data_IF_875468946233
#
_entry.id   IF_875468946233
#
_cell.length_a   1.000
_cell.length_b   1.000
_cell.length_c   1.000
_cell.angle_alpha   90.00
_cell.angle_beta   90.00
_cell.angle_gamma   90.00
#
_symmetry.space_group_name_H-M   'P 1'
#
loop_
_entity.id
_entity.type
_entity.pdbx_description
1 polymer ?
#
# COMPACT_ATOMS: atom_id res chain seq x y z
N UNK A 1 49.24 -11.54 11.03
CA UNK A 1 48.45 -11.76 11.81
C UNK A 1 47.15 -11.43 12.64
N UNK A 2 48.23 -11.04 13.73
CA UNK A 2 47.17 -9.90 14.53
C UNK A 2 47.21 -8.37 13.87
N UNK A 3 47.56 -7.55 13.01
CA UNK A 3 47.25 -6.23 12.82
C UNK A 3 45.86 -6.54 12.10
N UNK A 4 45.41 -7.30 11.14
CA UNK A 4 44.09 -7.78 11.25
C UNK A 4 43.17 -8.17 11.15
N UNK A 5 43.16 -8.79 12.91
CA UNK A 5 42.52 -9.13 13.44
C UNK A 5 41.18 -8.29 14.18
N UNK A 6 41.18 -6.92 14.23
CA UNK A 6 40.09 -5.67 14.59
C UNK A 6 39.47 -5.66 13.09
N UNK A 7 40.28 -5.51 11.71
CA UNK A 7 39.58 -5.57 10.67
C UNK A 7 38.24 -6.79 10.61
N UNK A 8 38.84 -7.32 11.20
CA UNK A 8 38.24 -9.30 10.55
C UNK A 8 37.24 -8.41 11.61
N UNK A 9 37.01 -8.77 13.08
CA UNK A 9 36.47 -7.88 13.79
C UNK A 9 35.15 -7.60 13.36
N UNK A 10 35.49 -6.23 12.66
CA UNK A 10 34.43 -5.32 12.23
C UNK A 10 33.78 -5.69 11.13
N UNK A 11 34.35 -6.24 10.09
CA UNK A 11 33.59 -6.65 8.55
C UNK A 11 32.64 -7.66 9.15
N UNK A 12 33.05 -8.54 10.16
CA UNK A 12 31.83 -9.61 10.62
C UNK A 12 30.90 -9.16 11.69
N UNK A 13 30.97 -7.77 12.23
CA UNK A 13 30.45 -6.71 13.00
C UNK A 13 29.35 -6.38 12.08
N UNK A 14 29.56 -5.51 11.12
CA UNK A 14 29.07 -5.23 10.35
C UNK A 14 27.57 -6.50 9.46
N UNK A 15 29.00 -7.18 8.86
CA UNK A 15 28.08 -8.24 8.04
C UNK A 15 26.63 -9.08 9.26
N UNK A 16 26.68 -8.88 10.83
CA UNK A 16 25.80 -9.76 11.85
C UNK A 16 24.75 -8.72 11.03
N UNK A 17 25.47 -7.25 11.76
CA UNK A 17 24.50 -5.88 12.09
C UNK A 17 23.66 -5.97 10.82
N UNK A 18 24.02 -5.77 9.73
CA UNK A 18 22.93 -5.71 8.48
C UNK A 18 22.23 -7.28 7.78
N UNK A 19 22.95 -8.20 8.20
CA UNK A 19 22.21 -9.53 8.50
C UNK A 19 20.75 -9.63 9.66
N UNK A 20 20.89 -8.61 10.98
CA UNK A 20 19.83 -9.14 11.76
C UNK A 20 19.19 -8.09 10.97
N UNK A 21 19.08 -6.39 10.42
CA UNK A 21 18.59 -5.63 9.83
C UNK A 21 17.83 -6.14 8.81
N UNK A 22 18.18 -6.93 7.66
CA UNK A 22 17.38 -7.63 6.98
C UNK A 22 16.26 -8.89 7.53
N UNK A 23 16.85 -9.63 8.31
CA UNK A 23 15.98 -10.82 9.33
C UNK A 23 14.81 -9.65 9.75
N UNK A 24 14.80 -8.92 10.34
CA UNK A 24 13.50 -7.92 11.01
C UNK A 24 12.59 -7.29 10.12
N UNK A 25 13.67 -7.34 8.91
CA UNK A 25 12.43 -6.54 7.62
C UNK A 25 12.38 -5.20 8.36
N UNK A 26 13.53 -4.67 8.55
CA UNK A 26 13.23 -3.08 8.94
C UNK A 26 13.79 -2.18 7.43
N UNK A 27 14.30 -2.67 6.46
CA UNK A 27 14.24 -1.59 5.37
C UNK A 27 12.37 -1.95 4.91
N UNK A 28 12.13 -2.72 4.91
CA UNK A 28 10.41 -2.65 3.97
C UNK A 28 9.79 -1.81 4.89
N UNK A 29 10.06 -1.66 6.01
CA UNK A 29 9.11 -0.51 6.64
C UNK A 29 9.59 0.59 6.69
N UNK A 30 11.18 0.80 6.56
CA UNK A 30 11.24 2.07 6.06
C UNK A 30 11.23 2.50 4.65
N UNK A 31 11.20 1.74 3.77
CA UNK A 31 10.67 1.92 2.26
C UNK A 31 9.01 2.44 2.08
N UNK A 32 8.23 1.37 3.02
CA UNK A 32 6.84 2.03 3.19
C UNK A 32 6.38 3.27 3.74
N UNK A 33 7.29 3.72 4.74
CA UNK A 33 6.73 5.10 5.04
C UNK A 33 7.97 5.77 4.50
N UNK A 34 8.62 5.50 3.50
CA UNK A 34 8.90 6.88 2.66
C UNK A 34 8.14 6.56 1.55
N UNK A 35 6.96 5.45 0.82
CA UNK A 35 6.39 5.42 -0.19
C UNK A 35 5.25 6.61 0.43
N UNK A 36 4.79 6.31 2.04
CA UNK A 36 3.18 6.95 2.11
C UNK A 36 3.85 8.24 2.32
N UNK A 37 4.99 8.67 2.69
CA UNK A 37 5.55 10.26 2.78
C UNK A 37 4.93 10.69 1.52
N UNK A 38 5.85 10.43 0.32
CA UNK A 38 5.90 10.34 -1.25
C UNK A 38 4.30 10.45 -1.41
N UNK A 39 3.58 9.73 -0.98
CA UNK A 39 2.02 9.88 -1.07
C UNK A 39 1.68 11.11 -0.75
N UNK A 40 1.85 11.08 0.70
CA UNK A 40 0.76 12.50 1.77
C UNK A 40 1.38 13.55 0.86
N UNK A 41 2.76 13.74 0.78
CA UNK A 41 3.48 15.32 -0.05
C UNK A 41 2.47 15.42 -1.20
N UNK A 42 2.38 14.69 -1.97
CA UNK A 42 1.59 15.20 -3.74
C UNK A 42 0.15 16.02 -3.41
N UNK A 43 -0.11 16.03 -1.99
CA UNK A 43 -1.49 16.25 -1.44
C UNK A 43 -2.80 15.74 -2.28
N UNK A 44 -3.93 15.93 -2.02
CA UNK A 44 -4.98 15.46 -2.99
C UNK A 44 -5.24 15.98 -4.29
N UNK A 45 -5.03 15.11 -5.19
CA UNK A 45 -5.33 14.92 -6.77
C UNK A 45 -6.72 15.29 -6.81
N UNK A 46 -6.78 16.56 -7.41
CA UNK A 46 -8.82 16.63 -7.35
C UNK A 46 -8.60 15.76 -8.49
N UNK A 47 -9.92 14.66 -8.19
CA UNK A 47 -10.62 13.88 -8.59
C UNK A 47 -11.69 14.67 -9.83
N UNK A 48 -11.70 13.85 -11.08
CA UNK A 48 -12.70 15.04 -12.23
C UNK A 48 -14.04 15.05 -11.67
N UNK A 49 -14.66 15.88 -11.23
CA UNK A 49 -16.14 15.37 -11.15
C UNK A 49 -17.19 14.64 -11.66
N UNK A 50 -16.74 14.34 -13.15
CA UNK A 50 -17.38 13.47 -14.32
C UNK A 50 -17.21 12.08 -13.72
N UNK A 51 -16.16 11.72 -13.02
CA UNK A 51 -16.21 10.11 -12.89
C UNK A 51 -16.37 9.88 -11.51
N UNK A 52 -17.22 9.25 -10.89
CA UNK A 52 -17.21 8.31 -9.65
C UNK A 52 -16.48 7.26 -9.27
N UNK A 53 -15.90 7.03 -8.60
CA UNK A 53 -15.43 5.20 -8.22
C UNK A 53 -16.23 5.16 -7.16
N UNK A 54 -16.84 3.89 -7.18
CA UNK A 54 -16.77 3.13 -6.05
C UNK A 54 -15.97 2.00 -5.85
N UNK A 55 -15.71 1.53 -4.75
CA UNK A 55 -15.14 0.05 -4.26
C UNK A 55 -15.99 -0.38 -3.72
N UNK A 56 -15.67 -2.10 -4.37
CA UNK A 56 -16.45 -3.28 -3.67
C UNK A 56 -15.65 -3.63 -2.84
N UNK A 57 -15.51 -4.23 -1.41
CA UNK A 57 -15.00 -4.73 -0.88
C UNK A 57 -15.12 -6.37 -1.24
N UNK A 58 -14.69 -7.29 -0.62
CA UNK A 58 -14.58 -8.87 -0.38
C UNK A 58 -16.06 -9.13 0.04
N UNK A 59 -16.02 -8.57 1.29
CA UNK A 59 -17.74 -8.94 1.92
C UNK A 59 -18.80 -8.49 1.65
N UNK A 60 -18.66 -6.96 0.73
CA UNK A 60 -20.06 -6.54 0.24
C UNK A 60 -20.39 -7.30 -1.55
N UNK A 61 -19.11 -8.21 -1.80
CA UNK A 61 -18.84 -8.90 -3.24
C UNK A 61 -19.92 -10.17 -2.21
N UNK A 62 -19.74 -10.78 -1.49
CA UNK A 62 -20.28 -11.71 -0.83
C UNK A 62 -21.95 -11.67 -0.59
N UNK A 63 -22.13 -10.57 0.04
CA UNK A 63 -23.42 -10.16 -0.20
C UNK A 63 -24.53 -10.10 -1.39
N UNK A 64 -23.48 -8.66 -2.41
CA UNK A 64 -24.03 -8.18 -3.28
C UNK A 64 -23.90 -9.45 -4.59
N UNK A 65 -22.87 -10.30 -4.79
CA UNK A 65 -22.27 -11.28 -5.79
C UNK A 65 -21.67 -10.26 -6.61
N UNK A 66 -21.13 -11.05 -7.63
CA UNK A 66 -20.07 -10.11 -9.14
C UNK A 66 -20.61 -9.41 -9.21
N UNK A 67 -20.39 -8.42 -9.90
CA UNK A 67 -21.40 -7.66 -10.81
C UNK A 67 -21.82 -7.63 -11.78
N UNK A 68 -20.97 -8.20 -12.82
CA UNK A 68 -21.71 -9.60 -13.59
C UNK A 68 -22.38 -10.90 -13.28
N UNK A 69 -24.15 -11.11 -13.12
CA UNK A 69 -24.80 -10.19 -14.23
C UNK A 69 -25.90 -9.54 -13.10
N UNK A 70 -25.19 -8.07 -12.78
CA UNK A 70 -26.42 -7.40 -11.76
C UNK A 70 -27.38 -6.59 -12.72
N UNK A 71 -28.68 -6.79 -11.77
CA UNK A 71 -29.78 -6.64 -12.50
C UNK A 71 -29.82 -4.48 -12.35
N UNK A 72 -30.55 -4.38 -13.32
CA UNK A 72 -30.99 -2.62 -13.51
C UNK A 72 -31.08 -2.24 -12.14
N UNK A 73 -31.62 -2.98 -11.13
CA UNK A 73 -32.04 -2.40 -9.81
C UNK A 73 -31.16 -2.00 -9.05
N UNK A 74 -29.75 -2.74 -8.70
CA UNK A 74 -28.41 -2.68 -8.37
C UNK A 74 -27.82 -1.67 -8.88
N UNK A 75 -28.11 -1.70 -10.18
CA UNK A 75 -27.45 -0.61 -10.78
C UNK A 75 -27.75 1.17 -10.61
N UNK A 76 -29.12 1.24 -10.35
CA UNK A 76 -29.63 2.43 -9.90
C UNK A 76 -29.04 3.73 -8.59
N UNK A 77 -29.28 2.41 -7.11
CA UNK A 77 -28.51 3.27 -6.35
C UNK A 77 -27.16 3.65 -6.84
N UNK A 78 -26.12 2.81 -7.13
CA UNK A 78 -24.77 3.12 -7.44
C UNK A 78 -24.68 4.57 -8.31
N UNK A 79 -26.05 4.43 -9.70
CA UNK A 79 -25.46 5.72 -10.25
C UNK A 79 -25.94 7.24 -9.83
N UNK A 80 -26.91 6.69 -9.03
CA UNK A 80 -27.46 7.99 -7.62
C UNK A 80 -26.40 8.49 -7.11
N UNK A 81 -25.41 7.37 -6.39
CA UNK A 81 -24.72 7.62 -5.51
C UNK A 81 -23.56 8.45 -5.95
N UNK A 82 -23.78 7.90 -7.11
CA UNK A 82 -22.07 8.54 -8.08
C UNK A 82 -22.29 9.83 -7.99
N UNK A 83 -23.97 10.45 -8.28
CA UNK A 83 -24.53 11.72 -8.81
C UNK A 83 -24.32 12.49 -8.32
N UNK A 84 -24.53 12.12 -6.29
CA UNK A 84 -24.31 12.77 -4.94
C UNK A 84 -23.09 13.50 -4.60
N UNK A 85 -22.27 13.01 -5.13
CA UNK A 85 -20.32 13.52 -4.86
C UNK A 85 -20.23 13.89 -5.93
N UNK A 86 -20.75 14.62 -7.67
CA UNK A 86 -20.43 15.43 -8.35
C UNK A 86 -20.31 16.82 -8.16
#
# INVERSE_FOLDING_TARGET
MQKNLPYIFIAFGISIFIGILSILDIYDSIEHKFLDMRFNSRGRIETRSDIATLDIDVRALQTEGKWDPWSREKHIPMVKAAGEHG
#
